data_IF_033382129146
#
_entry.id   IF_033382129146
#
_cell.length_a   1.000
_cell.length_b   1.000
_cell.length_c   1.000
_cell.angle_alpha   90.00
_cell.angle_beta   90.00
_cell.angle_gamma   90.00
#
_symmetry.space_group_name_H-M   'P 1'
#
loop_
_entity.id
_entity.type
_entity.pdbx_description
1 polymer ?
#
# COMPACT_ATOMS: atom_id res chain seq x y z
N UNK A 1 -42.85 -8.23 1.02
CA UNK A 1 -41.94 -7.15 2.27
C UNK A 1 -40.61 -7.55 2.66
N UNK A 2 -40.86 -8.79 3.72
CA UNK A 2 -40.31 -8.81 4.73
C UNK A 2 -39.31 -10.07 4.02
N UNK A 3 -39.51 -10.19 3.07
CA UNK A 3 -37.82 -11.19 2.31
C UNK A 3 -36.95 -9.73 1.48
N UNK A 4 -37.74 -8.81 1.35
CA UNK A 4 -36.61 -7.96 0.40
C UNK A 4 -36.06 -7.16 2.05
N UNK A 5 -36.46 -7.38 2.68
CA UNK A 5 -35.69 -6.17 3.91
C UNK A 5 -34.44 -7.44 5.09
N UNK A 6 -35.35 -8.42 4.78
CA UNK A 6 -34.14 -9.77 5.01
C UNK A 6 -32.91 -9.65 4.07
N UNK A 7 -33.18 -9.85 2.83
CA UNK A 7 -32.28 -9.43 1.60
C UNK A 7 -31.26 -8.25 1.36
N UNK A 8 -32.18 -7.21 1.96
CA UNK A 8 -31.15 -5.99 2.04
C UNK A 8 -30.39 -5.86 3.27
N UNK A 9 -31.09 -5.87 4.52
CA UNK A 9 -29.91 -6.44 5.43
C UNK A 9 -28.87 -7.44 5.11
N UNK A 10 -28.82 -8.04 4.92
CA UNK A 10 -27.40 -9.41 4.24
C UNK A 10 -26.70 -8.51 3.33
N UNK A 11 -27.10 -7.73 2.31
CA UNK A 11 -26.70 -6.88 1.33
C UNK A 11 -25.65 -6.15 1.96
N UNK A 12 -25.86 -5.21 2.32
CA UNK A 12 -25.89 -4.49 3.67
C UNK A 12 -24.62 -4.76 4.42
N UNK A 13 -24.94 -6.19 5.16
CA UNK A 13 -23.73 -6.71 5.97
C UNK A 13 -22.63 -7.40 5.29
N UNK A 14 -22.75 -7.98 3.69
CA UNK A 14 -21.76 -8.36 3.43
C UNK A 14 -20.77 -6.81 2.82
N UNK A 15 -21.41 -6.16 2.52
CA UNK A 15 -20.79 -4.71 2.42
C UNK A 15 -20.46 -4.13 3.44
N UNK A 16 -20.56 -4.40 4.54
CA UNK A 16 -19.78 -3.64 5.57
C UNK A 16 -18.86 -4.81 5.99
N UNK A 17 -18.55 -6.26 5.99
CA UNK A 17 -17.48 -7.05 6.16
C UNK A 17 -16.94 -6.71 4.90
N UNK A 18 -16.83 -6.45 3.92
CA UNK A 18 -16.38 -6.16 2.47
C UNK A 18 -15.17 -5.44 2.60
N UNK A 19 -15.82 -4.15 3.34
CA UNK A 19 -14.99 -2.90 3.50
C UNK A 19 -15.05 -2.65 4.90
N UNK A 20 -14.54 -3.11 5.89
CA UNK A 20 -14.49 -3.32 7.46
C UNK A 20 -13.76 -2.07 7.85
N UNK A 21 -12.71 -1.25 7.21
CA UNK A 21 -11.89 -0.45 7.65
C UNK A 21 -12.94 0.88 6.82
N UNK A 22 -13.33 1.65 7.68
CA UNK A 22 -14.59 2.76 8.01
C UNK A 22 -13.91 3.84 7.00
N UNK A 23 -12.73 4.04 7.00
CA UNK A 23 -11.90 5.21 6.40
C UNK A 23 -11.56 4.38 4.55
N UNK A 24 -11.18 2.87 4.12
CA UNK A 24 -11.16 3.00 2.68
C UNK A 24 -12.93 3.43 2.01
N UNK A 25 -13.80 3.41 3.22
CA UNK A 25 -15.31 4.20 2.34
C UNK A 25 -15.18 5.18 2.97
N UNK A 26 -14.25 6.09 3.78
CA UNK A 26 -14.46 7.91 3.68
C UNK A 26 -13.16 8.27 2.79
N UNK A 27 -12.26 7.72 1.89
CA UNK A 27 -11.00 7.64 0.70
C UNK A 27 -12.28 7.75 -0.38
N UNK A 28 -13.08 6.26 -0.62
CA UNK A 28 -13.80 6.99 -1.60
C UNK A 28 -14.37 7.84 -1.72
N UNK A 29 -15.12 7.86 -0.83
CA UNK A 29 -16.64 9.03 -0.65
C UNK A 29 -15.68 10.81 -0.76
N UNK A 30 -14.45 10.54 -0.30
CA UNK A 30 -13.58 12.00 -0.05
C UNK A 30 -13.08 11.99 -1.29
N UNK A 31 -12.42 10.96 -2.39
CA UNK A 31 -12.04 11.22 -3.98
C UNK A 31 -13.36 11.38 -4.41
N UNK A 32 -14.29 10.61 -4.52
CA UNK A 32 -15.83 10.80 -5.23
C UNK A 32 -16.04 12.79 -5.02
N UNK A 33 -15.97 13.11 -3.89
CA UNK A 33 -16.50 14.47 -3.27
C UNK A 33 -15.36 15.50 -3.97
N UNK A 34 -14.00 15.07 -3.76
CA UNK A 34 -13.06 15.54 -4.49
C UNK A 34 -13.25 15.93 -5.72
N UNK A 35 -13.78 14.86 -7.07
CA UNK A 35 -13.91 14.61 -8.17
C UNK A 35 -14.83 15.46 -8.53
N UNK A 36 -16.18 15.74 -7.72
CA UNK A 36 -17.36 16.40 -8.06
C UNK A 36 -16.64 17.83 -7.96
N UNK A 37 -16.58 18.43 -7.18
CA UNK A 37 -15.97 19.95 -6.87
C UNK A 37 -14.71 20.16 -7.72
N UNK A 38 -13.93 19.24 -8.37
CA UNK A 38 -12.48 19.65 -9.12
C UNK A 38 -13.66 19.78 -10.53
N UNK A 39 -14.32 19.16 -11.04
CA UNK A 39 -14.84 19.33 -12.27
C UNK A 39 -15.97 20.36 -12.09
N UNK A 40 -16.42 20.90 -11.05
CA UNK A 40 -17.72 22.12 -10.89
C UNK A 40 -16.81 23.36 -11.04
N UNK A 41 -15.69 23.32 -10.31
CA UNK A 41 -14.78 24.26 -10.38
C UNK A 41 -13.53 24.61 -11.15
N UNK A 42 -13.42 23.42 -12.23
CA UNK A 42 -12.33 23.55 -13.24
C UNK A 42 -10.99 23.77 -12.79
N UNK A 43 -10.99 23.14 -11.61
CA UNK A 43 -9.20 23.61 -10.65
C UNK A 43 -8.46 22.09 -11.60
N UNK A 44 -7.85 22.28 -12.22
CA UNK A 44 -6.74 21.02 -12.99
C UNK A 44 -5.72 20.65 -12.21
N UNK A 45 -5.46 21.21 -10.72
CA UNK A 45 -4.62 20.30 -9.99
C UNK A 45 -5.50 19.46 -9.17
N UNK A 46 -6.58 19.89 -8.35
CA UNK A 46 -7.40 19.65 -7.81
C UNK A 46 -8.06 18.34 -8.36
N UNK A 47 -8.15 18.04 -9.90
CA UNK A 47 -8.46 17.25 -11.23
C UNK A 47 -7.26 15.89 -10.71
N UNK A 48 -6.20 16.77 -10.76
CA UNK A 48 -4.66 15.58 -10.52
C UNK A 48 -4.84 15.04 -9.08
N UNK A 49 -5.06 15.66 -8.35
CA UNK A 49 -5.03 15.23 -7.35
C UNK A 49 -6.07 13.64 -6.70
N UNK A 50 -7.43 14.35 -7.51
CA UNK A 50 -8.48 13.68 -7.71
C UNK A 50 -8.20 12.42 -8.44
N UNK A 51 -7.81 11.69 -9.82
CA UNK A 51 -6.93 11.31 -10.43
C UNK A 51 -6.23 10.07 -9.90
N UNK A 52 -5.08 10.64 -9.34
CA UNK A 52 -4.20 9.90 -8.24
C UNK A 52 -4.76 9.49 -7.00
N UNK A 53 -5.69 10.35 -6.35
CA UNK A 53 -6.50 9.36 -5.60
C UNK A 53 -7.49 8.36 -5.75
N UNK A 54 -8.35 8.11 -6.96
CA UNK A 54 -8.97 7.39 -7.68
C UNK A 54 -8.13 5.94 -7.94
N UNK A 55 -7.12 6.61 -8.91
CA UNK A 55 -6.40 5.44 -9.13
C UNK A 55 -5.80 4.59 -7.82
N UNK A 56 -5.05 5.16 -6.82
CA UNK A 56 -4.74 4.64 -5.53
C UNK A 56 -5.96 3.93 -5.01
N UNK A 57 -7.43 4.10 -5.11
CA UNK A 57 -8.69 3.90 -4.30
C UNK A 57 -8.31 2.55 -4.63
N UNK A 58 -8.48 2.38 -6.29
CA UNK A 58 -8.30 1.10 -7.73
C UNK A 58 -7.57 0.36 -7.34
N UNK A 59 -6.20 0.83 -6.92
CA UNK A 59 -5.33 0.00 -7.20
C UNK A 59 -5.44 -0.76 -5.73
N UNK A 60 -6.10 0.17 -4.25
CA UNK A 60 -5.66 -0.85 -3.29
C UNK A 60 -7.09 -2.09 -3.33
N UNK A 61 -8.05 -1.36 -3.63
CA UNK A 61 -8.91 -1.84 -4.05
C UNK A 61 -8.95 -3.17 -4.60
N UNK A 62 -8.23 -3.21 -5.84
CA UNK A 62 -7.81 -4.19 -6.67
C UNK A 62 -7.10 -5.46 -5.99
N UNK A 63 -6.16 -5.43 -4.99
CA UNK A 63 -5.56 -5.74 -4.16
C UNK A 63 -6.32 -6.80 -2.70
N UNK A 64 -6.97 -5.32 -2.56
CA UNK A 64 -7.63 -5.42 -1.11
C UNK A 64 -8.90 -6.65 -0.96
N UNK A 65 -9.72 -6.07 -1.77
CA UNK A 65 -11.40 -6.90 -2.05
C UNK A 65 -10.68 -8.04 -2.12
N UNK A 66 -10.43 -8.69 -3.07
CA UNK A 66 -10.38 -10.55 -3.55
C UNK A 66 -9.95 -10.92 -2.34
N UNK A 67 -8.44 -10.56 -1.32
CA UNK A 67 -7.77 -10.80 -0.37
C UNK A 67 -9.62 -11.48 0.93
N UNK A 68 -10.13 -10.22 0.84
CA UNK A 68 -11.34 -9.56 1.69
C UNK A 68 -12.42 -10.79 1.01
N UNK A 69 -12.95 -11.08 -0.09
CA UNK A 69 -13.97 -11.88 -0.34
C UNK A 69 -13.64 -13.11 -0.14
N UNK A 70 -12.49 -13.49 -0.57
CA UNK A 70 -11.88 -15.30 -0.19
C UNK A 70 -11.75 -15.43 1.28
N UNK A 71 -11.26 -14.38 1.97
CA UNK A 71 -11.23 -14.40 3.66
C UNK A 71 -13.09 -14.89 3.99
N UNK A 72 -13.92 -13.92 3.91
CA UNK A 72 -15.39 -14.72 3.82
C UNK A 72 -15.74 -15.43 3.48
N UNK A 73 -15.45 -15.78 2.02
CA UNK A 73 -16.20 -17.20 1.85
C UNK A 73 -15.58 -18.38 2.68
N UNK A 74 -14.23 -18.21 3.12
CA UNK A 74 -13.74 -19.26 4.18
C UNK A 74 -14.27 -19.48 5.29
N UNK A 75 -15.38 -18.39 5.84
CA UNK A 75 -15.49 -18.02 6.95
C UNK A 75 -16.59 -18.84 7.25
N UNK A 76 -16.30 -20.05 8.61
CA UNK A 76 -18.04 -20.59 8.57
C UNK A 76 -18.91 -19.60 9.54
N UNK A 77 -18.82 -18.61 10.39
CA UNK A 77 -20.00 -18.07 10.63
C UNK A 77 -20.88 -17.47 9.17
N UNK A 78 -20.11 -16.60 8.47
CA UNK A 78 -20.29 -16.01 7.03
C UNK A 78 -21.07 -17.13 5.88
N UNK A 79 -20.60 -18.52 6.37
CA UNK A 79 -21.42 -19.55 5.47
C UNK A 79 -23.01 -19.48 5.92
N UNK A 80 -23.02 -19.25 7.45
CA UNK A 80 -24.67 -19.36 8.25
C UNK A 80 -25.60 -18.17 7.31
N UNK A 81 -25.21 -17.06 6.66
CA UNK A 81 -25.68 -16.21 6.52
C UNK A 81 -26.40 -16.67 5.06
N UNK A 82 -26.46 -17.64 4.41
CA UNK A 82 -27.48 -18.50 3.35
C UNK A 82 -27.20 -17.83 2.13
N UNK A 83 -26.50 -18.59 0.82
CA UNK A 83 -26.19 -17.52 -0.01
C UNK A 83 -25.09 -16.67 -0.35
N UNK A 84 -24.06 -16.65 0.53
CA UNK A 84 -23.46 -15.74 1.08
C UNK A 84 -22.25 -15.55 -0.23
N UNK A 85 -21.79 -16.36 -0.65
CA UNK A 85 -20.93 -16.75 -1.50
C UNK A 85 -21.44 -16.07 -3.41
N UNK A 86 -22.84 -16.21 -3.29
CA UNK A 86 -23.46 -15.25 -4.28
C UNK A 86 -23.38 -14.12 -4.20
N UNK A 87 -23.44 -13.66 -2.98
CA UNK A 87 -23.91 -11.94 -2.89
C UNK A 87 -22.17 -11.64 -2.86
N UNK A 88 -21.21 -12.20 -2.22
CA UNK A 88 -19.86 -11.96 -2.42
C UNK A 88 -19.37 -11.58 -4.02
N UNK A 89 -19.95 -12.82 -4.81
CA UNK A 89 -19.86 -12.90 -6.20
C UNK A 89 -20.14 -11.46 -7.37
N UNK A 90 -21.55 -11.64 -6.36
CA UNK A 90 -22.43 -10.38 -6.73
C UNK A 90 -21.88 -8.99 -6.50
N UNK A 91 -21.14 -8.40 -5.63
CA UNK A 91 -20.17 -7.63 -4.84
C UNK A 91 -19.17 -7.39 -5.86
N UNK A 92 -18.22 -8.87 -5.79
CA UNK A 92 -16.82 -8.45 -6.98
C UNK A 92 -17.29 -7.74 -8.38
N UNK A 93 -18.49 -8.59 -8.83
CA UNK A 93 -18.54 -7.62 -9.80
C UNK A 93 -18.96 -6.38 -10.87
N UNK A 94 -19.96 -5.83 -9.01
CA UNK A 94 -20.57 -4.57 -9.18
C UNK A 94 -19.00 -3.98 -8.87
N UNK A 95 -18.07 -3.77 -7.81
CA UNK A 95 -16.99 -3.47 -7.67
C UNK A 95 -15.75 -3.09 -8.88
N UNK A 96 -15.83 -4.60 -10.08
CA UNK A 96 -15.55 -4.38 -11.05
C UNK A 96 -15.77 -3.33 -12.14
N UNK A 97 -17.38 -3.56 -12.32
CA UNK A 97 -17.95 -2.40 -12.92
C UNK A 97 -17.55 -1.04 -12.46
N UNK A 98 -17.70 -0.56 -11.02
CA UNK A 98 -17.51 0.94 -10.69
C UNK A 98 -15.77 1.10 -10.93
N UNK A 99 -14.95 0.57 -10.94
CA UNK A 99 -13.46 0.09 -10.84
C UNK A 99 -13.32 0.97 -12.21
N UNK A 100 -13.83 0.09 -13.15
CA UNK A 100 -13.66 0.06 -14.76
C UNK A 100 -14.60 1.30 -15.27
N UNK A 101 -15.26 1.70 -14.28
CA UNK A 101 -15.48 3.50 -15.02
C UNK A 101 -14.92 4.06 -14.20
N UNK A 102 -14.72 4.25 -13.16
CA UNK A 102 -13.39 5.26 -12.51
C UNK A 102 -12.49 5.35 -13.50
N UNK A 103 -11.79 4.43 -13.90
CA UNK A 103 -10.50 3.84 -14.75
C UNK A 103 -11.01 4.64 -16.13
N UNK A 104 -11.59 4.44 -16.65
CA UNK A 104 -12.41 4.66 -18.01
C UNK A 104 -12.68 6.49 -18.00
N UNK A 105 -12.99 6.82 -16.93
CA UNK A 105 -13.52 8.36 -17.08
C UNK A 105 -12.12 9.18 -16.85
N UNK A 106 -11.46 8.93 -16.08
CA UNK A 106 -9.58 9.24 -16.00
C UNK A 106 -8.99 9.37 -16.64
N UNK A 107 -9.18 8.28 -18.25
CA UNK A 107 -8.79 7.93 -19.76
C UNK A 107 -9.41 8.82 -20.45
N UNK A 108 -10.61 8.83 -20.37
CA UNK A 108 -11.43 9.71 -21.06
C UNK A 108 -11.17 11.49 -20.77
N UNK A 109 -10.49 11.62 -19.74
CA UNK A 109 -10.56 13.19 -19.62
C UNK A 109 -9.01 13.62 -19.63
N UNK A 110 -8.06 12.43 -20.16
CA UNK A 110 -6.64 12.41 -20.65
C UNK A 110 -6.82 12.49 -22.27
N UNK A 111 -7.63 12.48 -23.14
CA UNK A 111 -7.76 12.57 -24.51
C UNK A 111 -6.81 11.25 -25.09
N UNK A 112 -7.48 10.26 -24.37
CA UNK A 112 -6.56 8.94 -24.67
C UNK A 112 -7.03 7.94 -25.16
N UNK A 113 -8.46 7.92 -25.40
CA UNK A 113 -9.49 6.63 -25.85
C UNK A 113 -10.63 7.19 -25.65
N UNK A 114 -11.52 6.88 -26.91
CA UNK A 114 -13.29 6.83 -27.54
C UNK A 114 -14.01 5.87 -26.35
N UNK A 115 -14.79 7.20 -25.50
CA UNK A 115 -15.57 6.56 -24.48
C UNK A 115 -16.01 4.89 -24.51
N UNK A 116 -16.94 4.90 -25.54
CA UNK A 116 -17.51 3.67 -25.64
C UNK A 116 -16.94 2.62 -26.07
N UNK A 117 -16.13 2.61 -26.60
CA UNK A 117 -15.39 1.75 -27.29
C UNK A 117 -14.12 0.88 -26.49
N UNK A 118 -13.48 1.53 -25.51
CA UNK A 118 -12.31 1.00 -24.53
C UNK A 118 -12.99 0.88 -23.45
N UNK A 119 -14.32 0.92 -22.61
CA UNK A 119 -15.51 0.21 -21.48
C UNK A 119 -15.00 -1.25 -21.70
N UNK A 120 -15.79 -2.07 -21.99
CA UNK A 120 -15.51 -3.39 -22.60
C UNK A 120 -14.60 -4.22 -22.19
N UNK A 121 -13.35 -3.31 -23.15
CA UNK A 121 -12.17 -4.18 -22.89
C UNK A 121 -11.06 -3.48 -21.23
N UNK A 122 -11.41 -2.56 -20.99
CA UNK A 122 -10.94 -2.19 -19.14
C UNK A 122 -12.17 -2.89 -18.03
N UNK A 123 -13.19 -3.28 -18.82
CA UNK A 123 -14.36 -3.89 -17.55
C UNK A 123 -13.66 -5.40 -17.72
N UNK A 124 -13.28 -6.33 -18.72
CA UNK A 124 -12.62 -7.16 -18.96
C UNK A 124 -11.46 -7.32 -18.09
N UNK A 125 -10.52 -6.64 -18.22
CA UNK A 125 -9.19 -6.03 -17.39
C UNK A 125 -9.39 -6.28 -15.78
N UNK A 126 -10.03 -5.46 -15.67
CA UNK A 126 -10.42 -5.45 -14.23
C UNK A 126 -11.16 -6.63 -13.65
N UNK A 127 -12.05 -7.13 -14.11
CA UNK A 127 -12.34 -8.58 -13.99
C UNK A 127 -11.57 -9.55 -13.96
N UNK A 128 -10.57 -9.36 -14.83
CA UNK A 128 -9.32 -10.33 -14.82
C UNK A 128 -8.72 -10.41 -13.54
N UNK A 129 -8.17 -9.42 -13.46
CA UNK A 129 -7.55 -8.72 -11.72
C UNK A 129 -8.24 -9.06 -10.67
N UNK A 130 -9.22 -8.91 -10.33
CA UNK A 130 -10.68 -9.47 -9.41
C UNK A 130 -10.37 -10.87 -9.77
N UNK A 131 -10.53 -11.02 -10.21
CA UNK A 131 -10.87 -13.40 -10.50
C UNK A 131 -9.20 -13.59 -10.07
N UNK A 132 -8.33 -13.50 -10.74
CA UNK A 132 -7.02 -14.00 -10.69
C UNK A 132 -6.40 -13.96 -9.07
N UNK A 133 -6.98 -12.33 -8.66
CA UNK A 133 -6.32 -11.88 -7.64
C UNK A 133 -7.40 -13.17 -6.62
N UNK A 134 -8.98 -12.95 -6.43
CA UNK A 134 -9.32 -14.07 -5.82
C UNK A 134 -8.62 -15.53 -5.42
N UNK A 135 -8.37 -16.45 -6.80
CA UNK A 135 -7.84 -17.16 -6.91
C UNK A 135 -6.32 -17.04 -6.86
N UNK A 136 -5.56 -16.62 -6.23
CA UNK A 136 -4.18 -16.05 -6.26
C UNK A 136 -4.14 -16.35 -4.55
N UNK A 137 -5.27 -15.30 -3.77
CA UNK A 137 -5.67 -15.17 -2.51
C UNK A 137 -6.38 -16.58 -1.59
N UNK A 138 -7.00 -17.36 -2.50
CA UNK A 138 -7.54 -18.13 -2.47
C UNK A 138 -6.65 -19.38 -1.98
N UNK A 139 -5.17 -19.55 -2.96
CA UNK A 139 -4.23 -20.44 -2.37
C UNK A 139 -3.14 -19.99 -1.60
N UNK A 140 -2.50 -19.31 -1.64
CA UNK A 140 -1.66 -18.54 -1.27
C UNK A 140 -1.96 -17.01 -0.59
N UNK A 141 -2.90 -17.29 1.24
CA UNK A 141 -3.01 -15.51 1.78
C UNK A 141 -1.59 -14.71 1.88
N UNK A 142 -1.82 -14.10 1.40
CA UNK A 142 -0.88 -12.69 1.38
C UNK A 142 0.05 -12.42 0.01
N UNK A 143 -0.29 -13.26 -0.88
CA UNK A 143 0.39 -12.42 -1.77
C UNK A 143 -0.35 -12.09 -3.33
N UNK A 144 -1.06 -11.22 -2.60
CA UNK A 144 -2.41 -10.15 -3.52
C UNK A 144 -1.67 -9.37 -3.85
N UNK A 145 -0.21 -8.82 -3.60
CA UNK A 145 0.87 -7.79 -4.28
C UNK A 145 1.23 -8.75 -6.11
N UNK A 146 1.30 -9.90 -5.90
CA UNK A 146 1.45 -11.05 -6.98
C UNK A 146 0.80 -10.06 -8.10
N UNK A 147 -0.42 -9.91 -8.04
CA UNK A 147 -1.00 -9.69 -9.06
C UNK A 147 -0.77 -8.50 -10.12
N UNK A 148 0.36 -7.20 -8.99
CA UNK A 148 1.28 -6.50 -9.95
C UNK A 148 2.01 -6.87 -11.09
N UNK A 149 2.49 -8.25 -10.90
CA UNK A 149 3.57 -8.49 -11.32
C UNK A 149 2.81 -8.94 -12.71
N UNK A 150 1.67 -9.33 -13.29
CA UNK A 150 0.94 -9.30 -14.29
C UNK A 150 0.35 -8.21 -15.08
N UNK A 151 0.79 -7.12 -14.38
CA UNK A 151 0.21 -5.68 -15.00
C UNK A 151 0.93 -5.78 -16.50
N UNK A 152 2.17 -5.74 -17.22
CA UNK A 152 2.43 -5.95 -17.91
C UNK A 152 2.03 -6.68 -19.01
N UNK A 153 1.84 -7.72 -18.83
CA UNK A 153 0.67 -8.91 -19.67
C UNK A 153 -0.64 -8.57 -19.89
N UNK A 154 -1.40 -8.02 -18.98
CA UNK A 154 -2.45 -7.24 -18.98
C UNK A 154 -2.60 -6.31 -19.89
N UNK A 155 -1.74 -5.36 -19.99
CA UNK A 155 -1.30 -4.44 -21.12
C UNK A 155 -1.21 -5.16 -22.03
N UNK A 156 -0.81 -6.07 -22.80
CA UNK A 156 -0.55 -6.70 -23.79
C UNK A 156 -1.60 -7.05 -24.50
N UNK A 157 -2.50 -7.76 -23.53
CA UNK A 157 -3.68 -8.28 -23.82
C UNK A 157 -4.63 -7.09 -23.66
N UNK A 158 -4.51 -5.90 -23.25
CA UNK A 158 -5.35 -4.70 -23.34
C UNK A 158 -4.97 -4.59 -24.70
N UNK A 159 -3.97 -3.84 -25.11
CA UNK A 159 -4.12 -3.98 -26.58
C UNK A 159 -4.14 -4.61 -27.97
N UNK A 160 -4.14 -5.95 -27.34
CA UNK A 160 -4.89 -7.01 -28.07
C UNK A 160 -6.15 -7.11 -28.51
N UNK A 161 -7.27 -6.70 -27.20
CA UNK A 161 -8.62 -6.55 -27.32
C UNK A 161 -8.96 -5.61 -27.71
N UNK A 162 -8.36 -4.32 -27.95
CA UNK A 162 -8.75 -3.27 -28.58
C UNK A 162 -8.61 -3.32 -29.70
N UNK A 163 -8.00 -3.90 -30.62
CA UNK A 163 -7.84 -4.28 -31.98
C UNK A 163 -8.97 -5.18 -32.29
N UNK A 164 -9.72 -6.24 -31.43
CA UNK A 164 -10.61 -7.08 -31.81
C UNK A 164 -11.99 -6.39 -32.00
N UNK A 165 -12.67 -6.95 -31.80
CA UNK A 165 -14.43 -6.69 -32.32
C UNK A 165 -15.43 -6.36 -31.21
N UNK A 166 -15.56 -5.22 -30.53
CA UNK A 166 -15.99 -5.01 -29.11
C UNK A 166 -17.24 -6.31 -28.77
N UNK A 167 -17.89 -6.57 -29.56
CA UNK A 167 -18.76 -8.15 -28.93
C UNK A 167 -18.13 -9.19 -28.88
N UNK A 168 -16.80 -9.13 -29.33
CA UNK A 168 -16.30 -10.73 -28.73
C UNK A 168 -15.68 -10.14 -27.53
N UNK A 169 -14.93 -8.94 -27.30
CA UNK A 169 -14.73 -8.46 -25.68
C UNK A 169 -16.24 -8.80 -24.54
N UNK A 170 -17.24 -8.77 -24.74
CA UNK A 170 -18.44 -8.80 -24.23
C UNK A 170 -18.35 -10.18 -23.87
N UNK A 171 -18.51 -11.30 -25.40
CA UNK A 171 -18.76 -12.55 -25.40
C UNK A 171 -17.14 -13.39 -24.31
N UNK A 172 -16.22 -12.97 -24.21
CA UNK A 172 -15.11 -13.12 -23.59
C UNK A 172 -15.10 -12.88 -22.13
N UNK A 173 -16.26 -11.39 -21.33
CA UNK A 173 -16.17 -11.05 -20.40
C UNK A 173 -16.88 -12.04 -19.46
N UNK A 174 -18.23 -12.02 -20.53
CA UNK A 174 -19.73 -13.26 -20.29
C UNK A 174 -19.18 -14.50 -19.79
N UNK A 175 -18.09 -15.21 -20.31
CA UNK A 175 -17.30 -16.21 -20.41
C UNK A 175 -16.26 -16.23 -19.24
N UNK A 176 -15.64 -15.41 -19.11
CA UNK A 176 -14.59 -15.05 -17.48
C UNK A 176 -15.46 -15.61 -16.72
N UNK A 177 -16.36 -14.17 -16.29
CA UNK A 177 -17.03 -14.57 -15.48
C UNK A 177 -18.45 -15.68 -14.88
N UNK A 178 -18.59 -16.44 -16.24
CA UNK A 178 -19.24 -17.43 -15.65
C UNK A 178 -17.63 -18.79 -15.73
N UNK A 179 -17.22 -18.56 -16.17
CA UNK A 179 -15.95 -19.97 -15.56
C UNK A 179 -15.29 -19.71 -14.34
N UNK A 180 -15.37 -18.27 -14.01
CA UNK A 180 -15.08 -17.87 -12.33
C UNK A 180 -16.23 -18.61 -11.55
N UNK A 181 -17.42 -18.00 -12.08
CA UNK A 181 -18.76 -18.41 -11.27
C UNK A 181 -18.89 -19.57 -10.13
N UNK A 182 -19.05 -20.90 -11.51
CA UNK A 182 -18.66 -22.33 -11.52
C UNK A 182 -17.14 -22.63 -10.46
N UNK A 183 -16.60 -21.71 -10.32
CA UNK A 183 -15.00 -21.92 -9.71
C UNK A 183 -15.10 -21.75 -8.45
N UNK A 184 -16.12 -20.79 -8.17
CA UNK A 184 -16.01 -20.14 -6.95
C UNK A 184 -17.57 -20.31 -6.00
N UNK A 185 -18.28 -20.96 -6.36
CA UNK A 185 -19.13 -21.33 -6.10
C UNK A 185 -18.77 -22.52 -5.34
N UNK A 186 -18.12 -23.48 -6.34
CA UNK A 186 -17.95 -24.81 -5.94
C UNK A 186 -16.27 -24.97 -5.33
N UNK A 187 -15.92 -23.65 -5.52
CA UNK A 187 -14.77 -23.76 -4.26
C UNK A 187 -14.70 -24.26 -2.82
N UNK A 188 -13.63 -25.20 -2.04
CA UNK A 188 -14.05 -25.63 -0.91
C UNK A 188 -12.98 -25.19 -0.05
N UNK A 189 -12.38 -24.00 0.98
CA UNK A 189 -11.08 -23.67 1.50
C UNK A 189 -10.34 -25.11 2.42
N UNK A 190 -9.41 -25.39 1.92
CA UNK A 190 -8.83 -26.35 3.08
C UNK A 190 -8.77 -25.85 4.58
N UNK A 191 -8.27 -24.37 4.28
CA UNK A 191 -7.66 -23.46 5.82
C UNK A 191 -8.45 -22.54 5.99
N UNK A 192 -9.10 -21.83 6.96
CA UNK A 192 -10.22 -20.43 7.62
C UNK A 192 -8.78 -19.54 7.24
N UNK A 193 -8.96 -18.57 5.78
CA UNK A 193 -8.22 -17.87 5.64
C UNK A 193 -8.47 -16.18 6.63
N UNK A 194 -7.92 -15.76 7.27
CA UNK A 194 -7.80 -14.97 8.19
C UNK A 194 -8.25 -13.99 7.73
N UNK A 195 -9.25 -13.05 7.77
CA UNK A 195 -9.40 -11.58 7.28
C UNK A 195 -8.67 -10.82 8.37
N UNK A 196 -7.86 -10.28 7.61
CA UNK A 196 -6.24 -9.18 7.78
C UNK A 196 -7.37 -7.88 7.99
N UNK A 197 -8.20 -7.78 7.59
CA UNK A 197 -9.23 -6.23 7.46
C UNK A 197 -9.97 -6.45 8.98
N UNK A 198 -10.67 -7.23 9.17
CA UNK A 198 -11.14 -7.10 10.47
C UNK A 198 -10.48 -7.60 11.19
N UNK A 199 -9.17 -7.95 12.02
CA UNK A 199 -8.24 -8.09 12.85
C UNK A 199 -8.54 -6.78 13.89
N UNK A 200 -8.25 -6.72 14.97
CA UNK A 200 -7.85 -5.41 15.80
C UNK A 200 -6.26 -5.41 15.45
N UNK A 201 -5.65 -3.95 15.18
CA UNK A 201 -4.31 -3.82 15.03
C UNK A 201 -4.06 -4.43 16.11
N UNK A 202 -3.91 -4.34 17.14
CA UNK A 202 -3.39 -5.45 18.00
C UNK A 202 -3.08 -6.94 17.96
N UNK A 203 -4.34 -7.50 17.42
CA UNK A 203 -3.84 -8.76 16.87
C UNK A 203 -3.29 -9.42 15.66
N UNK A 204 -3.57 -8.40 14.60
CA UNK A 204 -2.65 -8.39 13.37
C UNK A 204 -1.43 -8.73 13.54
N UNK A 205 -0.79 -7.51 14.51
CA UNK A 205 0.77 -6.96 14.49
C UNK A 205 1.44 -8.42 15.48
N UNK A 206 0.67 -8.88 16.69
CA UNK A 206 0.79 -10.04 17.85
C UNK A 206 1.38 -10.97 16.42
N UNK A 207 0.24 -11.69 15.78
CA UNK A 207 0.14 -12.41 15.02
C UNK A 207 2.05 -12.31 13.97
N UNK A 208 1.83 -10.93 13.61
CA UNK A 208 3.01 -10.60 12.85
C UNK A 208 4.22 -10.78 13.61
N UNK A 209 4.29 -10.62 14.32
CA UNK A 209 5.43 -10.24 15.41
C UNK A 209 5.49 -12.16 15.85
N UNK A 210 4.65 -12.75 16.23
CA UNK A 210 5.18 -14.92 15.90
C UNK A 210 5.95 -14.95 14.66
N UNK A 211 5.27 -14.69 13.42
CA UNK A 211 5.43 -15.33 12.68
C UNK A 211 6.87 -14.60 12.29
N UNK A 212 7.30 -12.92 12.50
CA UNK A 212 8.61 -12.71 12.66
C UNK A 212 10.14 -13.75 13.67
N UNK A 213 9.30 -13.57 14.70
CA UNK A 213 9.56 -14.16 15.76
C UNK A 213 10.19 -16.11 15.41
N UNK A 214 9.25 -16.38 14.29
CA UNK A 214 9.52 -18.14 14.12
C UNK A 214 10.55 -18.08 13.06
N UNK A 215 10.99 -17.19 12.17
CA UNK A 215 11.90 -16.82 11.27
C UNK A 215 13.12 -16.70 11.41
N UNK A 216 13.96 -17.69 11.02
CA UNK A 216 15.67 -17.62 11.22
C UNK A 216 16.04 -16.76 10.59
N UNK A 217 15.87 -15.83 9.57
CA UNK A 217 15.85 -14.47 9.23
C UNK A 217 16.26 -13.80 10.11
N UNK A 218 15.26 -13.93 11.44
CA UNK A 218 15.15 -12.68 12.57
C UNK A 218 16.02 -12.87 13.65
N UNK A 219 16.52 -14.54 13.27
CA UNK A 219 17.40 -14.89 14.77
C UNK A 219 18.73 -14.18 14.99
N UNK A 220 18.98 -14.08 15.62
CA UNK A 220 20.95 -14.08 16.19
C UNK A 220 21.37 -13.21 17.38
N UNK A 221 22.19 -13.26 17.76
CA UNK A 221 22.76 -12.46 18.81
C UNK A 221 22.58 -11.16 19.01
N UNK A 222 21.87 -10.21 20.25
CA UNK A 222 21.43 -9.10 20.07
C UNK A 222 23.10 -8.40 20.48
N UNK A 223 23.19 -7.10 19.86
CA UNK A 223 24.83 -6.26 20.07
C UNK A 223 24.23 -5.38 20.81
N UNK A 224 22.88 -5.02 21.30
CA UNK A 224 23.06 -4.10 22.88
C UNK A 224 21.39 -5.17 23.69
N UNK A 225 21.30 -4.92 24.82
CA UNK A 225 20.14 -4.83 25.18
C UNK A 225 18.88 -4.39 24.84
N UNK A 226 18.85 -2.92 24.85
CA UNK A 226 18.22 -1.60 24.79
C UNK A 226 17.76 -1.68 23.32
N UNK A 227 18.68 -1.85 22.47
CA UNK A 227 18.71 -1.95 20.69
C UNK A 227 17.46 -2.82 20.34
N UNK A 228 17.81 -4.36 21.55
CA UNK A 228 16.94 -5.45 21.09
C UNK A 228 15.54 -5.64 21.35
N UNK A 229 15.92 -4.83 22.81
CA UNK A 229 14.26 -4.64 23.43
C UNK A 229 13.34 -3.59 22.55
N UNK A 230 13.98 -2.16 21.61
CA UNK A 230 12.86 -1.31 21.35
C UNK A 230 12.74 -2.18 19.85
N UNK A 231 13.81 -2.62 19.33
CA UNK A 231 13.07 -3.30 18.24
C UNK A 231 12.19 -4.03 18.10
N UNK A 232 12.50 -5.55 19.08
CA UNK A 232 11.53 -6.60 19.31
C UNK A 232 12.40 -7.56 18.99
N UNK A 233 13.31 -7.80 18.27
CA UNK A 233 14.38 -8.60 17.53
C UNK A 233 15.72 -8.19 17.93
N UNK A 234 16.65 -9.14 17.25
CA UNK A 234 18.10 -8.48 17.70
C UNK A 234 18.51 -7.99 16.59
N UNK A 235 19.57 -6.24 17.38
CA UNK A 235 19.54 -5.35 16.67
C UNK A 235 21.17 -5.22 15.98
N UNK A 236 21.84 -6.30 15.74
CA UNK A 236 22.92 -6.34 15.42
C UNK A 236 23.08 -6.69 13.59
N UNK A 237 24.23 -6.19 13.45
CA UNK A 237 24.29 -6.08 11.71
C UNK A 237 24.41 -7.07 10.75
N UNK A 238 24.52 -8.15 11.64
CA UNK A 238 24.53 -9.59 10.91
C UNK A 238 23.24 -9.93 10.93
N UNK A 239 22.20 -9.53 11.93
CA UNK A 239 20.93 -9.64 11.60
C UNK A 239 19.88 -8.73 10.42
N UNK A 240 20.48 -7.16 10.50
CA UNK A 240 20.39 -6.47 9.58
C UNK A 240 20.76 -7.01 8.21
N UNK A 241 21.72 -7.11 7.77
CA UNK A 241 22.67 -7.53 6.41
C UNK A 241 21.47 -8.98 6.27
N UNK A 242 21.16 -9.91 6.80
CA UNK A 242 20.56 -11.36 6.86
C UNK A 242 19.28 -10.71 6.17
N UNK A 243 18.28 -10.20 7.02
CA UNK A 243 17.22 -9.27 6.46
C UNK A 243 17.16 -8.78 5.19
N UNK A 244 17.83 -7.88 4.83
CA UNK A 244 17.93 -7.29 3.63
C UNK A 244 18.51 -8.06 2.33
N UNK A 245 19.47 -8.86 2.64
CA UNK A 245 19.61 -9.79 2.02
C UNK A 245 18.31 -10.88 1.42
N UNK A 246 17.95 -11.17 2.44
CA UNK A 246 16.27 -12.03 2.59
C UNK A 246 15.46 -11.69 1.97
N UNK A 247 15.10 -10.00 1.80
CA UNK A 247 14.20 -9.38 1.19
C UNK A 247 14.86 -8.76 -0.15
N UNK A 248 16.26 -8.55 -0.79
CA UNK A 248 16.32 -8.94 -1.64
C UNK A 248 16.64 -10.30 -2.75
N UNK A 249 16.77 -11.20 -2.28
CA UNK A 249 16.84 -12.77 -2.67
C UNK A 249 15.14 -12.90 -3.36
N UNK A 250 14.22 -12.69 -2.09
CA UNK A 250 12.48 -12.21 -2.96
C UNK A 250 12.32 -11.54 -4.42
N UNK A 251 12.84 -10.09 -3.63
CA UNK A 251 12.61 -9.41 -4.59
C UNK A 251 13.21 -9.78 -6.23
N UNK A 252 14.69 -10.21 -6.18
CA UNK A 252 15.00 -11.08 -7.23
C UNK A 252 14.37 -12.34 -7.90
N UNK A 253 13.57 -13.05 -7.02
CA UNK A 253 12.95 -14.41 -7.09
C UNK A 253 11.85 -14.19 -7.89
N UNK A 254 11.27 -13.33 -7.60
CA UNK A 254 9.96 -12.52 -8.38
C UNK A 254 10.16 -11.66 -9.61
N UNK A 255 11.36 -11.25 -9.44
CA UNK A 255 11.81 -10.39 -11.14
C UNK A 255 12.10 -11.33 -12.06
N UNK A 256 13.38 -12.40 -11.74
CA UNK A 256 13.35 -13.59 -12.91
C UNK A 256 12.13 -14.22 -13.91
N UNK A 257 11.19 -14.91 -12.73
CA UNK A 257 10.23 -15.35 -13.97
C UNK A 257 9.26 -14.12 -14.79
N UNK A 258 9.10 -12.67 -13.81
CA UNK A 258 8.64 -11.73 -14.97
C UNK A 258 9.64 -10.68 -15.85
N UNK A 259 10.97 -11.52 -15.72
CA UNK A 259 11.32 -10.93 -17.20
C UNK A 259 11.71 -11.90 -18.33
N UNK A 260 11.27 -13.19 -17.64
CA UNK A 260 11.30 -14.39 -18.67
C UNK A 260 9.56 -14.44 -19.70
N UNK A 261 8.47 -14.16 -18.47
CA UNK A 261 7.35 -13.93 -19.30
C UNK A 261 7.17 -12.60 -20.29
N UNK A 262 7.75 -11.45 -19.56
CA UNK A 262 7.42 -10.45 -20.92
C UNK A 262 7.94 -10.11 -21.91
N UNK A 263 9.60 -10.66 -21.74
CA UNK A 263 10.69 -10.83 -22.69
C UNK A 263 11.37 -9.14 -22.31
N UNK A 264 12.88 -8.99 -22.56
CA UNK A 264 13.32 -8.12 -22.21
C UNK A 264 12.70 -6.29 -22.40
N UNK A 265 12.44 -6.50 -23.87
CA UNK A 265 12.12 -5.09 -24.56
C UNK A 265 11.41 -4.23 -23.89
N UNK A 266 10.11 -5.16 -22.94
CA UNK A 266 9.10 -4.96 -22.39
C UNK A 266 9.34 -4.61 -21.16
N UNK A 267 10.25 -5.50 -20.25
CA UNK A 267 10.48 -5.37 -19.26
C UNK A 267 11.65 -4.37 -18.85
N UNK A 268 12.36 -3.73 -19.73
CA UNK A 268 13.23 -2.24 -19.69
C UNK A 268 12.59 -1.24 -19.05
N UNK A 269 11.34 -0.59 -19.35
CA UNK A 269 10.83 0.38 -19.32
C UNK A 269 9.69 0.31 -17.99
N UNK A 270 9.38 -0.90 -17.66
CA UNK A 270 8.49 -1.44 -17.00
C UNK A 270 9.27 -1.29 -15.20
N UNK A 271 10.73 -1.92 -15.66
CA UNK A 271 11.66 -1.38 -14.20
C UNK A 271 12.19 -0.24 -14.20
N UNK A 272 12.28 0.66 -15.28
CA UNK A 272 12.53 2.52 -15.39
C UNK A 272 11.72 3.00 -14.66
N UNK A 273 9.82 2.72 -14.89
CA UNK A 273 8.86 3.58 -13.95
C UNK A 273 8.62 2.62 -12.70
N UNK A 274 8.99 1.17 -12.19
CA UNK A 274 8.69 0.61 -11.36
C UNK A 274 9.34 0.31 -10.31
N UNK A 275 10.39 0.61 -10.78
CA UNK A 275 11.76 0.50 -9.54
C UNK A 275 11.61 1.66 -8.62
N UNK A 276 11.53 3.04 -8.99
CA UNK A 276 11.67 4.10 -8.08
C UNK A 276 10.14 4.39 -7.14
N UNK A 277 9.48 3.43 -7.68
CA UNK A 277 7.98 4.15 -7.22
C UNK A 277 7.66 2.45 -5.83
N UNK A 278 8.66 1.30 -6.22
CA UNK A 278 8.43 -0.03 -5.38
C UNK A 278 9.83 0.82 -4.33
N UNK A 279 10.91 1.28 -4.51
CA UNK A 279 11.57 1.72 -3.95
C UNK A 279 11.32 2.65 -3.13
N UNK A 280 10.67 3.52 -3.33
CA UNK A 280 10.02 4.57 -2.54
C UNK A 280 8.97 4.09 -1.64
N UNK A 281 8.13 3.38 -1.94
CA UNK A 281 7.23 2.77 -1.14
C UNK A 281 7.49 1.74 0.02
N UNK A 282 9.05 0.95 -0.41
CA UNK A 282 9.33 0.09 0.74
C UNK A 282 10.18 0.70 1.92
N UNK A 283 11.19 2.05 1.30
CA UNK A 283 11.46 3.15 2.30
C UNK A 283 10.16 3.32 3.34
N UNK A 284 9.28 3.85 2.61
CA UNK A 284 7.99 4.32 3.86
C UNK A 284 7.40 3.67 4.49
N UNK A 285 6.99 2.21 3.71
CA UNK A 285 7.04 1.59 4.88
C UNK A 285 7.99 0.63 6.47
N UNK A 286 8.75 0.76 5.21
CA UNK A 286 10.39 0.21 6.46
C UNK A 286 10.07 1.41 7.90
N UNK A 287 10.40 2.73 6.91
CA UNK A 287 10.35 4.12 8.11
C UNK A 287 9.08 3.91 9.23
N UNK A 288 7.50 3.55 8.88
CA UNK A 288 6.65 3.16 9.51
C UNK A 288 6.48 1.79 10.26
N UNK A 289 7.07 1.24 9.83
CA UNK A 289 7.04 -0.32 10.65
C UNK A 289 8.10 -0.30 12.12
N UNK A 290 9.03 0.32 11.83
CA UNK A 290 10.44 0.37 12.65
C UNK A 290 9.49 1.74 13.73
N UNK A 291 8.64 2.61 13.09
CA UNK A 291 8.70 3.96 14.06
C UNK A 291 7.37 3.36 15.44
N UNK A 292 6.50 2.54 14.56
CA UNK A 292 5.76 1.36 15.06
C UNK A 292 6.22 0.94 16.56
N UNK A 293 7.39 -0.25 15.98
CA UNK A 293 8.05 -0.97 17.00
C UNK A 293 8.37 -0.27 17.99
N UNK A 294 9.11 0.39 17.82
CA UNK A 294 9.47 1.55 18.98
C UNK A 294 8.64 2.43 19.89
N UNK A 295 7.21 2.90 19.28
CA UNK A 295 6.24 3.30 20.17
C UNK A 295 5.77 2.43 20.63
N UNK A 296 5.78 1.40 20.46
CA UNK A 296 5.38 0.23 21.50
C UNK A 296 6.19 -0.15 22.47
N UNK A 297 7.44 -0.42 22.61
CA UNK A 297 8.45 -1.19 23.05
C UNK A 297 8.97 -0.10 23.93
N UNK A 298 8.69 1.34 23.95
CA UNK A 298 9.53 2.55 24.93
C UNK A 298 9.41 2.55 26.35
N UNK A 299 8.02 1.78 26.41
CA UNK A 299 7.83 1.50 28.25
C UNK A 299 8.57 0.75 28.76
N UNK A 300 8.61 -0.19 27.88
CA UNK A 300 9.58 -1.35 28.75
C UNK A 300 11.00 -1.05 28.98
N UNK A 301 11.47 -0.24 28.31
CA UNK A 301 12.76 0.15 28.64
C UNK A 301 13.05 1.12 29.88
N UNK A 302 12.32 1.86 29.71
CA UNK A 302 12.33 3.22 30.62
C UNK A 302 12.89 2.93 32.37
N UNK A 303 11.97 1.73 32.52
CA UNK A 303 12.63 0.80 33.76
C UNK A 303 13.65 0.72 34.21
N UNK A 304 14.89 0.35 33.12
CA UNK A 304 15.84 -0.27 32.60
C UNK A 304 17.33 0.51 32.11
N UNK A 305 17.05 2.11 31.91
CA UNK A 305 17.70 2.78 31.18
C UNK A 305 18.37 3.62 31.92
N UNK A 306 19.54 3.70 32.47
CA UNK A 306 20.20 4.55 33.44
C UNK A 306 20.17 6.15 33.33
N UNK A 307 19.87 6.35 32.18
CA UNK A 307 19.63 7.56 31.43
C UNK A 307 18.46 8.78 32.07
N UNK A 308 18.29 9.70 32.21
CA UNK A 308 17.15 10.98 31.89
C UNK A 308 16.10 10.37 30.53
N UNK A 309 14.82 10.56 31.16
CA UNK A 309 13.69 10.34 29.80
C UNK A 309 14.27 11.09 28.70
N UNK A 310 15.10 12.31 28.72
CA UNK A 310 15.47 13.17 27.31
C UNK A 310 16.55 12.25 26.99
N UNK A 311 17.07 11.12 27.42
CA UNK A 311 18.24 10.19 26.52
C UNK A 311 17.67 9.21 25.72
N UNK A 312 16.39 8.82 26.45
CA UNK A 312 15.31 7.64 25.46
C UNK A 312 15.23 8.47 24.30
N UNK A 313 14.98 9.38 23.65
CA UNK A 313 14.45 9.99 22.29
C UNK A 313 15.60 10.44 21.71
N UNK A 314 16.96 10.81 22.14
CA UNK A 314 18.62 10.52 21.45
C UNK A 314 18.70 9.04 21.04
N UNK A 315 18.61 8.24 21.99
CA UNK A 315 18.77 6.59 21.91
C UNK A 315 17.70 5.81 20.92
N UNK A 316 16.58 6.38 21.05
CA UNK A 316 15.46 5.85 20.01
C UNK A 316 15.39 6.45 18.48
N UNK A 317 15.85 8.25 18.08
CA UNK A 317 15.96 8.05 16.97
C UNK A 317 17.78 7.63 16.54
N UNK A 318 18.94 7.23 17.04
CA UNK A 318 19.77 6.67 16.58
C UNK A 318 19.64 5.39 16.33
N UNK A 319 19.08 4.89 16.87
CA UNK A 319 17.95 3.34 16.18
C UNK A 319 17.54 2.86 14.80
N UNK A 320 15.98 4.01 15.20
CA UNK A 320 15.36 4.45 14.12
C UNK A 320 16.51 4.73 13.06
N UNK A 321 17.25 5.82 12.49
CA UNK A 321 17.76 6.57 12.02
C UNK A 321 18.97 5.30 11.44
N UNK A 322 19.39 4.08 11.94
CA UNK A 322 20.63 3.20 11.69
C UNK A 322 19.73 1.99 10.74
N UNK A 323 18.35 1.82 11.45
CA UNK A 323 17.88 0.33 10.85
C UNK A 323 16.70 0.87 9.72
N UNK A 324 16.19 2.48 9.18
CA UNK A 324 15.52 2.97 7.95
C UNK A 324 16.57 3.63 7.41
N UNK A 325 17.79 4.20 7.34
CA UNK A 325 18.69 4.99 6.83
C UNK A 325 19.89 3.93 6.32
N UNK A 326 19.81 2.45 6.81
CA UNK A 326 20.60 1.48 6.40
C UNK A 326 19.49 0.89 5.12
N UNK A 327 18.15 0.73 5.27
CA UNK A 327 17.21 0.45 4.33
C UNK A 327 17.27 1.15 3.15
N UNK A 328 17.21 2.12 3.39
CA UNK A 328 16.90 3.31 2.88
C UNK A 328 18.58 3.56 1.25
N UNK A 329 19.27 3.51 2.21
CA UNK A 329 20.68 3.60 1.26
C UNK A 329 20.81 2.45 0.11
N UNK A 330 20.82 1.08 0.77
CA UNK A 330 20.73 -0.21 -0.25
C UNK A 330 19.38 0.29 -1.10
N UNK A 331 17.98 0.56 -0.93
CA UNK A 331 16.91 0.48 -1.94
C UNK A 331 17.58 1.72 -2.87
N UNK A 332 18.32 2.86 -2.66
CA UNK A 332 18.64 3.88 -3.39
C UNK A 332 19.59 3.03 -4.24
N UNK A 333 20.56 2.27 -3.97
CA UNK A 333 22.13 1.95 -4.66
C UNK A 333 21.57 1.36 -5.43
N UNK A 334 20.27 0.50 -5.36
CA UNK A 334 19.66 -0.91 -6.25
C UNK A 334 18.74 -0.09 -7.34
N UNK A 335 18.34 0.90 -6.95
CA UNK A 335 17.51 1.79 -7.52
C UNK A 335 18.33 2.41 -8.77
N UNK A 336 19.57 3.10 -8.44
CA UNK A 336 20.56 3.67 -9.19
C UNK A 336 20.98 2.76 -10.39
N UNK A 337 21.65 1.65 -9.61
CA UNK A 337 21.92 0.69 -10.27
C UNK A 337 20.93 -0.24 -11.25
N UNK A 338 19.82 -0.42 -10.99
CA UNK A 338 18.86 -0.11 -11.92
C UNK A 338 18.47 0.50 -13.64
N UNK A 339 18.68 1.83 -12.81
CA UNK A 339 18.27 2.92 -13.92
C UNK A 339 19.09 3.02 -14.57
N UNK A 340 20.66 2.91 -14.23
CA UNK A 340 21.80 3.74 -15.19
C UNK A 340 22.28 1.60 -15.65
N UNK A 341 21.44 0.90 -15.60
CA UNK A 341 21.94 -0.75 -16.40
C UNK A 341 20.96 -0.34 -17.17
N UNK A 342 19.28 0.22 -17.10
CA UNK A 342 18.32 0.49 -17.86
C UNK A 342 18.83 1.71 -19.08
N UNK A 343 19.39 2.30 -19.02
CA UNK A 343 20.09 3.47 -20.09
C UNK A 343 19.31 4.71 -19.48
N UNK A 344 18.39 4.91 -18.51
CA UNK A 344 17.62 5.76 -18.23
C UNK A 344 18.09 7.29 -17.10
N UNK A 345 19.30 6.94 -17.34
CA UNK A 345 19.95 8.09 -15.75
C UNK A 345 19.37 9.55 -15.78
N UNK A 346 18.22 9.83 -14.71
CA UNK A 346 17.85 10.84 -14.46
C UNK A 346 18.81 12.11 -13.88
N UNK A 347 20.56 11.78 -14.08
CA UNK A 347 20.98 12.67 -13.64
C UNK A 347 20.96 13.00 -11.48
N UNK A 348 22.38 13.36 -11.48
CA UNK A 348 22.69 13.13 -9.82
C UNK A 348 21.75 14.15 -9.01
N UNK A 349 21.66 15.30 -9.29
CA UNK A 349 20.65 15.90 -9.10
C UNK A 349 19.14 15.25 -8.49
N UNK A 350 18.44 14.89 -9.38
CA UNK A 350 17.24 14.48 -9.19
C UNK A 350 17.78 13.04 -8.61
N UNK A 351 18.47 12.26 -8.07
CA UNK A 351 18.67 11.45 -7.15
C UNK A 351 19.18 12.09 -5.80
N UNK A 352 20.06 13.28 -5.99
CA UNK A 352 19.78 13.55 -4.68
C UNK A 352 18.60 14.48 -4.05
N UNK A 353 17.99 14.95 -4.88
CA UNK A 353 16.44 15.26 -4.31
C UNK A 353 15.51 14.80 -3.83
N UNK A 354 15.43 13.48 -4.51
CA UNK A 354 15.01 12.19 -4.11
C UNK A 354 15.22 11.89 -2.88
N UNK A 355 16.50 11.95 -2.42
CA UNK A 355 17.49 11.18 -1.34
C UNK A 355 16.85 12.35 -0.24
N UNK A 356 16.80 13.68 -0.33
CA UNK A 356 16.29 14.17 0.45
C UNK A 356 14.76 14.26 1.23
N UNK A 357 13.90 13.78 0.18
CA UNK A 357 12.71 13.70 0.32
C UNK A 357 12.38 12.77 0.98
N UNK A 358 13.26 11.33 0.65
CA UNK A 358 12.77 10.18 1.48
C UNK A 358 13.40 10.45 2.91
N UNK A 359 14.53 11.53 3.40
CA UNK A 359 15.09 11.57 4.43
C UNK A 359 13.74 12.60 5.56
N UNK A 360 13.65 13.24 5.01
CA UNK A 360 12.34 14.29 5.33
C UNK A 360 11.15 13.47 5.73
N UNK A 361 10.87 12.82 5.17
CA UNK A 361 9.59 11.92 5.07
C UNK A 361 9.97 10.94 6.34
N UNK A 362 11.05 9.90 5.92
CA UNK A 362 11.44 9.52 7.12
C UNK A 362 11.68 10.20 8.90
N UNK A 363 12.04 11.51 8.73
CA UNK A 363 12.37 12.34 10.06
C UNK A 363 10.70 12.68 10.56
N UNK A 364 9.75 12.94 9.31
CA UNK A 364 8.58 13.25 9.80
C UNK A 364 8.05 12.54 10.23
N UNK A 365 7.64 11.39 10.12
CA UNK A 365 7.55 9.78 10.50
C UNK A 365 7.55 9.90 11.72
N UNK A 366 8.40 9.49 11.83
CA UNK A 366 9.40 10.04 13.44
C UNK A 366 8.55 10.68 14.51
N UNK A 367 9.17 11.85 13.80
CA UNK A 367 8.66 13.32 15.08
C UNK A 367 6.81 13.16 15.19
N UNK A 368 6.36 12.94 14.34
CA UNK A 368 5.10 12.47 13.87
C UNK A 368 4.39 11.71 15.29
N UNK A 369 4.94 10.50 15.29
CA UNK A 369 5.03 8.66 15.39
C UNK A 369 5.09 9.18 17.18
N UNK A 370 6.22 9.82 17.78
CA UNK A 370 5.80 10.55 19.07
C UNK A 370 6.03 11.85 19.56
N UNK A 371 4.82 12.79 18.74
CA UNK A 371 3.83 13.66 19.11
C UNK A 371 2.58 12.91 19.06
N UNK A 372 2.02 11.99 17.89
CA UNK A 372 0.74 10.86 19.01
C UNK A 372 1.09 10.43 19.64
N UNK A 373 2.22 9.51 20.41
CA UNK A 373 2.37 9.18 21.49
C UNK A 373 2.45 10.50 22.70
N UNK A 374 2.55 11.23 22.67
CA UNK A 374 2.24 12.53 23.65
C UNK A 374 1.06 13.02 23.56
N UNK A 375 -0.08 13.19 22.58
CA UNK A 375 -1.02 13.88 22.89
C UNK A 375 -2.72 12.78 22.70
N UNK A 376 -2.22 11.25 22.67
CA UNK A 376 -3.16 10.40 22.23
C UNK A 376 -3.12 9.46 22.68
N UNK A 377 -2.01 9.53 24.11
CA UNK A 377 -1.79 8.51 25.23
C UNK A 377 -1.41 6.95 24.60
N UNK A 378 -0.78 7.02 24.00
CA UNK A 378 0.15 5.94 22.68
C UNK A 378 -0.98 5.16 21.83
N UNK A 379 -1.99 5.80 21.63
CA UNK A 379 -2.89 5.15 20.32
C UNK A 379 -2.46 4.88 19.34
N UNK A 380 -1.93 3.15 19.17
CA UNK A 380 -1.70 2.63 17.63
C UNK A 380 -2.40 3.05 16.39
N UNK A 381 -3.70 2.98 16.62
CA UNK A 381 -4.84 3.13 15.51
C UNK A 381 -4.00 4.85 14.89
N UNK A 382 -4.33 5.52 15.79
CA UNK A 382 -4.25 7.20 15.34
C UNK A 382 -2.87 7.24 14.96
N UNK A 383 -1.30 6.75 15.39
CA UNK A 383 -0.77 6.46 14.57
C UNK A 383 -0.32 5.87 13.33
N UNK A 384 -0.77 4.66 13.14
CA UNK A 384 -1.15 4.32 11.66
C UNK A 384 -1.84 5.39 10.86
N UNK A 385 -2.91 5.87 11.31
CA UNK A 385 -3.94 6.82 10.39
C UNK A 385 -2.98 7.93 9.90
N UNK A 386 -2.46 8.48 11.35
CA UNK A 386 -1.43 10.15 10.78
C UNK A 386 -0.44 9.52 10.19
N UNK A 387 0.83 8.66 10.19
CA UNK A 387 1.62 8.10 9.62
C UNK A 387 1.06 7.55 8.00
N UNK A 388 0.06 6.76 8.52
CA UNK A 388 -0.33 6.54 6.94
C UNK A 388 -0.77 7.56 6.14
N UNK A 389 -1.47 8.94 5.95
CA UNK A 389 -1.76 9.42 5.86
C UNK A 389 -0.90 11.07 5.16
N UNK A 390 0.20 10.91 5.81
CA UNK A 390 1.53 11.60 5.41
C UNK A 390 2.02 10.96 4.76
N UNK A 391 2.37 9.38 5.15
CA UNK A 391 2.80 8.84 3.88
C UNK A 391 2.37 8.98 2.22
N UNK A 392 0.76 8.78 2.11
CA UNK A 392 -0.27 8.77 1.04
C UNK A 392 -0.10 10.61 0.52
N UNK A 393 0.33 11.52 1.13
CA UNK A 393 -0.05 13.34 0.87
C UNK A 393 0.97 12.77 0.44
N UNK A 394 2.46 12.64 0.92
CA UNK A 394 3.98 12.33 0.19
C UNK A 394 3.83 11.64 -1.32
N UNK A 395 3.24 11.16 -0.99
CA UNK A 395 3.02 9.72 -2.45
C UNK A 395 2.30 10.08 -3.52
N UNK A 396 1.12 11.17 -3.21
CA UNK A 396 0.48 12.21 -3.95
C UNK A 396 1.20 13.41 -4.39
N UNK A 397 1.77 13.68 -4.04
CA UNK A 397 2.73 15.46 -4.35
C UNK A 397 3.82 14.77 -5.44
N UNK A 398 4.34 13.64 -5.08
CA UNK A 398 5.65 13.02 -6.07
C UNK A 398 4.66 12.74 -7.01
N UNK A 399 3.52 12.40 -7.27
CA UNK A 399 2.96 12.03 -8.52
C UNK A 399 2.38 13.27 -9.15
N UNK A 400 1.62 14.31 -8.63
CA UNK A 400 1.03 15.42 -9.21
C UNK A 400 2.68 16.21 -9.34
N UNK A 401 3.49 16.21 -9.07
CA UNK A 401 4.69 17.59 -9.42
C UNK A 401 5.50 16.36 -10.68
N UNK A 402 5.04 15.37 -11.40
CA UNK A 402 5.68 14.17 -11.91
C UNK A 402 7.55 14.44 -11.93
N UNK A 403 8.18 14.48 -10.80
CA UNK A 403 9.23 14.40 -10.04
C UNK A 403 10.05 12.90 -10.54
N UNK A 404 9.14 11.98 -10.72
CA UNK A 404 10.07 10.85 -11.01
C UNK A 404 9.80 10.34 -12.29
N UNK A 405 8.47 10.53 -13.07
CA UNK A 405 7.83 10.25 -14.51
C UNK A 405 7.29 11.63 -14.96
N UNK A 406 7.84 11.46 -16.56
CA UNK A 406 6.89 12.66 -17.22
C UNK A 406 5.31 12.57 -17.02
N UNK A 407 4.58 13.20 -16.81
CA UNK A 407 3.28 13.15 -16.47
C UNK A 407 2.63 12.97 -17.97
N UNK A 408 1.68 12.60 -18.29
CA UNK A 408 1.14 12.51 -19.84
C UNK A 408 0.33 14.14 -20.00
N UNK A 409 0.25 14.53 -19.12
CA UNK A 409 -0.51 16.29 -19.01
C UNK A 409 0.52 17.21 -18.81
N UNK A 410 0.24 18.46 -19.19
CA UNK A 410 1.16 20.11 -19.03
C UNK A 410 1.52 20.34 -17.55
N UNK A 411 1.26 19.67 -16.56
CA UNK A 411 1.60 20.35 -15.36
C UNK A 411 2.78 20.36 -15.44
N UNK A 412 3.73 21.11 -15.55
CA UNK A 412 5.04 21.57 -15.92
C UNK A 412 5.25 23.09 -15.41
N UNK A 413 4.17 23.48 -14.13
CA UNK A 413 4.37 24.57 -13.82
C UNK A 413 4.27 24.08 -11.71
N UNK A 414 4.19 22.97 -11.59
CA UNK A 414 3.83 22.70 -10.17
C UNK A 414 5.62 22.33 -9.91
N UNK A 415 6.09 23.30 -8.87
CA UNK A 415 7.47 22.96 -8.75
C UNK A 415 7.71 22.21 -7.40
N UNK A 416 9.15 21.41 -7.70
CA UNK A 416 9.62 20.61 -6.82
C UNK A 416 9.54 20.77 -5.38
N UNK A 417 9.78 22.07 -5.22
CA UNK A 417 9.75 22.89 -3.66
C UNK A 417 8.33 22.15 -3.02
N UNK A 418 7.18 21.86 -3.42
CA UNK A 418 6.22 21.35 -3.11
C UNK A 418 6.24 20.08 -2.67
N UNK A 419 6.64 19.20 -3.06
CA UNK A 419 7.52 17.78 -2.26
C UNK A 419 8.09 17.87 -0.97
N UNK A 420 8.70 18.95 -0.34
CA UNK A 420 9.86 18.60 0.67
C UNK A 420 9.57 19.90 1.47
N UNK A 421 9.00 21.35 1.03
CA UNK A 421 8.42 22.57 1.95
C UNK A 421 7.43 22.07 2.75
N UNK A 422 6.66 21.33 2.56
CA UNK A 422 5.46 20.96 3.79
C UNK A 422 6.05 20.41 4.79
N UNK A 423 7.26 18.94 4.40
CA UNK A 423 7.51 18.60 5.08
C UNK A 423 8.89 19.11 6.55
N UNK A 424 9.32 20.01 5.57
CA UNK A 424 10.12 20.42 6.21
C UNK A 424 9.78 21.30 7.19
N UNK A 425 8.92 21.99 7.19
CA UNK A 425 7.79 23.24 7.82
C UNK A 425 6.79 22.37 8.82
N UNK A 426 6.39 20.81 8.84
CA UNK A 426 5.83 19.86 9.97
C UNK A 426 6.64 19.38 11.08
N UNK A 427 8.19 18.86 10.21
CA UNK A 427 9.15 18.60 10.93
C UNK A 427 9.63 20.13 12.18
N UNK A 428 10.19 21.28 11.51
CA UNK A 428 9.94 22.63 12.45
C UNK A 428 8.91 22.73 13.69
N UNK A 429 7.65 22.27 13.16
CA UNK A 429 6.82 22.52 13.85
C UNK A 429 6.26 21.74 15.49
N UNK A 430 6.84 20.24 14.86
CA UNK A 430 6.94 19.22 15.67
C UNK A 430 7.97 19.11 16.59
N UNK A 431 9.16 19.37 15.70
CA UNK A 431 10.39 19.11 16.69
C UNK A 431 10.57 19.40 18.11
N UNK A 432 10.30 20.89 18.31
CA UNK A 432 10.65 21.45 19.22
C UNK A 432 9.77 21.14 20.52
N UNK A 433 8.66 21.32 19.97
CA UNK A 433 6.92 20.12 20.84
C UNK A 433 7.80 19.12 21.73
N UNK A 434 7.83 18.50 20.60
CA UNK A 434 8.51 17.00 20.78
C UNK A 434 9.31 16.87 22.04
N UNK A 435 10.81 17.84 21.62
CA UNK A 435 11.82 17.47 22.73
C UNK A 435 11.51 18.05 24.08
N UNK A 436 10.41 19.17 23.93
CA UNK A 436 10.39 20.01 25.26
C UNK A 436 9.65 18.94 26.16
N UNK A 437 8.60 18.34 25.41
CA UNK A 437 7.51 17.50 25.74
C UNK A 437 8.18 16.03 26.52
N UNK A 438 8.79 16.00 26.00
CA UNK A 438 9.27 13.86 25.99
C UNK A 438 9.46 13.64 27.22
N UNK A 439 10.64 14.86 27.78
CA UNK A 439 11.15 13.92 29.54
C UNK A 439 9.55 14.40 30.58
N UNK A 440 8.73 14.80 29.88
CA UNK A 440 7.21 14.79 30.79
C UNK A 440 6.51 14.16 30.48
N UNK A 441 6.73 12.77 29.38
CA UNK A 441 5.91 11.92 29.23
C UNK A 441 5.25 11.01 29.91
N UNK A 442 4.27 10.61 30.44
CA UNK A 442 3.48 9.12 30.66
C UNK A 442 4.04 8.05 29.55
N UNK A 443 4.54 6.91 30.22
CA UNK A 443 4.90 6.20 28.82
C UNK A 443 3.92 4.95 29.37
N UNK A 444 2.96 5.05 28.65
CA UNK A 444 1.86 4.00 28.92
C UNK A 444 2.04 2.89 27.54
N UNK A 445 1.24 1.76 27.90
CA UNK A 445 1.01 0.65 26.94
C UNK A 445 -0.02 1.48 25.24
N UNK A 446 0.89 1.27 24.17
CA UNK A 446 0.47 1.56 23.20
C UNK A 446 -0.58 0.31 22.91
N UNK A 447 -1.95 1.06 22.70
CA UNK A 447 -3.38 0.28 22.30
C UNK A 447 -3.68 0.39 21.01
#
# INVERSE_FOLDING_TARGET
MKNLTGKMNTLLVVFKLLFPLRVFRWVVYGSVVMLALASLLNLEWLIAVAAGCILLTVFFGAVCVPMQAASLASSRPFSLLGNSRQWLLLMLMLIGVVFSLAVQWMLAHLDRLGFIASLPVLWLMVSLVLQIGAWICSRWPGFNGFIFMLNPLFDDIAAQLHEQNPIGVVVALIVSWGVFSIWWLQWKPEKYQINNMNLPSGELQKRQMEGMAASRLMQGKASSWIGARLLGFSDSWSVLARRMFGSLALVVFILVPITILIGIDKFLPFIQVSTPILLLTLSGVIAQTTATKLYRNIRVIWLCSSGGRSDLIAITRRIYMREVGSWTFLTVVIAIMVEIASGGWKGAESWGLMLFSIILLQVLLFYTAWFIYQRKAASVMWLSWVCGGVFLAWLCSIIATGFLFPLPFELQGISNLWVWMPELLAIVLIHSKVHRQFAAINLLRAV
#
